data_IF_368503779878
#
_entry.id   IF_368503779878
#
_cell.length_a   1.000
_cell.length_b   1.000
_cell.length_c   1.000
_cell.angle_alpha   90.00
_cell.angle_beta   90.00
_cell.angle_gamma   90.00
#
_symmetry.space_group_name_H-M   'P 1'
#
loop_
_entity.id
_entity.type
_entity.pdbx_description
1 polymer ?
#
# COMPACT_ATOMS: atom_id res chain seq x y z
N UNK A 1 -15.88 5.03 1.09
CA UNK A 1 -14.40 4.67 1.25
C UNK A 1 -13.58 5.82 0.45
N UNK A 2 -12.81 6.20 1.33
CA UNK A 2 -11.99 7.60 0.91
C UNK A 2 -11.21 7.15 -0.05
N UNK A 3 -10.78 5.96 -0.65
CA UNK A 3 -10.16 5.88 -1.71
C UNK A 3 -10.96 5.94 -2.76
N UNK A 4 -12.27 5.95 -2.91
CA UNK A 4 -13.28 6.34 -4.23
C UNK A 4 -13.24 7.43 -4.16
N UNK A 5 -13.19 8.18 -3.23
CA UNK A 5 -13.12 10.06 -2.86
C UNK A 5 -12.24 10.40 -3.54
N UNK A 6 -11.31 9.89 -3.54
CA UNK A 6 -10.01 10.06 -3.63
C UNK A 6 -9.65 10.35 -4.99
N UNK A 7 -10.31 9.36 -5.41
CA UNK A 7 -9.77 9.12 -7.37
C UNK A 7 -11.11 9.83 -7.68
N UNK A 8 -12.04 9.69 -7.50
CA UNK A 8 -12.94 10.50 -7.85
C UNK A 8 -12.79 11.80 -7.98
N UNK A 9 -11.72 12.45 -7.18
CA UNK A 9 -11.25 14.17 -7.67
C UNK A 9 -10.56 14.23 -8.58
N UNK A 10 -9.58 13.42 -8.21
CA UNK A 10 -8.33 13.44 -9.18
C UNK A 10 -8.99 13.14 -10.77
N UNK A 11 -9.94 12.42 -11.34
CA UNK A 11 -10.61 12.53 -11.95
C UNK A 11 -11.42 13.85 -12.49
N UNK A 12 -12.24 14.24 -11.57
CA UNK A 12 -12.96 15.25 -11.85
C UNK A 12 -11.81 16.29 -12.13
N UNK A 13 -10.60 16.85 -11.51
CA UNK A 13 -9.33 17.40 -11.76
C UNK A 13 -9.14 17.51 -13.70
N UNK A 14 -8.82 15.94 -13.63
CA UNK A 14 -8.41 15.63 -15.00
C UNK A 14 -9.70 15.58 -16.26
N UNK A 15 -11.15 15.59 -16.03
CA UNK A 15 -12.52 16.29 -16.97
C UNK A 15 -12.16 17.58 -16.84
N UNK A 16 -11.98 18.35 -15.45
CA UNK A 16 -11.99 19.96 -15.70
C UNK A 16 -11.19 20.38 -16.60
N UNK A 17 -9.82 20.00 -16.61
CA UNK A 17 -8.83 20.44 -17.65
C UNK A 17 -8.63 20.47 -18.85
N UNK A 18 -9.82 18.75 -19.33
CA UNK A 18 -9.95 18.57 -20.81
C UNK A 18 -10.72 19.57 -20.91
N UNK A 19 -12.06 19.96 -20.34
CA UNK A 19 -13.07 20.68 -20.36
C UNK A 19 -12.43 22.08 -20.65
N UNK A 20 -11.96 22.54 -19.88
CA UNK A 20 -11.49 23.65 -19.77
C UNK A 20 -10.23 24.43 -21.00
N UNK A 21 -9.61 23.09 -21.55
CA UNK A 21 -8.42 23.38 -22.48
C UNK A 21 -9.64 23.09 -23.98
N UNK A 22 -10.78 23.14 -23.80
CA UNK A 22 -11.55 22.68 -25.12
C UNK A 22 -12.41 23.76 -25.19
N UNK A 23 -13.25 24.61 -24.53
CA UNK A 23 -13.73 26.01 -24.62
C UNK A 23 -12.74 27.11 -24.40
N UNK A 24 -11.27 26.61 -24.05
CA UNK A 24 -10.12 27.67 -24.38
C UNK A 24 -9.46 27.75 -25.93
N UNK A 25 -10.08 26.59 -27.02
CA UNK A 25 -9.50 26.72 -28.08
C UNK A 25 -8.47 25.47 -28.13
N UNK A 26 -7.66 25.32 -26.73
CA UNK A 26 -6.45 24.97 -26.65
C UNK A 26 -6.47 23.64 -26.35
N UNK A 27 -6.79 22.44 -26.72
CA UNK A 27 -6.91 21.22 -26.42
C UNK A 27 -5.77 20.69 -26.01
N UNK A 28 -4.59 21.16 -26.30
CA UNK A 28 -3.16 20.75 -26.13
C UNK A 28 -2.90 20.82 -24.62
N UNK A 29 -3.43 22.05 -24.47
CA UNK A 29 -3.24 22.43 -22.63
C UNK A 29 -4.07 21.84 -22.25
N UNK A 30 -5.32 21.75 -22.32
CA UNK A 30 -6.12 21.20 -21.36
C UNK A 30 -6.00 19.37 -21.49
N UNK A 31 -4.96 18.86 -22.13
CA UNK A 31 -4.23 17.36 -22.50
C UNK A 31 -3.18 17.76 -21.06
N UNK A 32 -2.29 18.18 -21.68
CA UNK A 32 -1.36 18.29 -20.59
C UNK A 32 -1.56 18.40 -19.30
N UNK A 33 -2.61 19.46 -19.27
CA UNK A 33 -2.67 19.56 -17.48
C UNK A 33 -3.76 18.36 -17.05
N UNK A 34 -4.54 17.62 -17.48
CA UNK A 34 -4.38 16.74 -17.36
C UNK A 34 -3.70 15.16 -17.20
N UNK A 35 -2.95 15.39 -17.95
CA UNK A 35 -1.95 14.27 -17.59
C UNK A 35 -1.04 14.03 -16.20
N UNK A 36 -0.88 16.20 -15.70
CA UNK A 36 -0.46 16.03 -14.66
C UNK A 36 -1.10 15.68 -13.85
N UNK A 37 -2.32 16.56 -13.46
CA UNK A 37 -3.40 15.80 -12.20
C UNK A 37 -3.69 14.30 -12.55
N UNK A 38 -3.13 13.77 -13.07
CA UNK A 38 -3.29 12.06 -13.41
C UNK A 38 -2.49 11.77 -12.41
N UNK A 39 -1.16 12.07 -13.22
CA UNK A 39 0.29 11.39 -12.78
C UNK A 39 0.62 11.49 -11.43
N UNK A 40 0.34 12.94 -10.83
CA UNK A 40 0.68 13.53 -9.21
C UNK A 40 -0.31 12.99 -8.56
N UNK A 41 -1.92 12.71 -9.15
CA UNK A 41 -2.53 12.12 -8.10
C UNK A 41 -2.15 10.82 -7.73
N UNK A 42 -1.55 10.09 -9.49
CA UNK A 42 -1.34 7.96 -8.80
C UNK A 42 0.29 8.16 -7.55
N UNK A 43 0.70 9.28 -8.32
CA UNK A 43 2.13 9.05 -7.39
C UNK A 43 2.18 9.48 -5.71
N UNK A 44 1.01 10.41 -5.70
CA UNK A 44 0.71 10.85 -4.22
C UNK A 44 0.09 9.85 -4.03
N UNK A 45 -0.80 9.31 -4.64
CA UNK A 45 -1.58 8.01 -4.19
C UNK A 45 -0.66 6.77 -3.21
N UNK A 46 0.03 6.13 -4.33
CA UNK A 46 1.13 5.50 -4.29
C UNK A 46 1.95 5.65 -3.14
N UNK A 47 2.80 6.43 -3.19
CA UNK A 47 4.05 7.11 -2.57
C UNK A 47 3.48 7.43 -1.29
N UNK A 48 1.73 8.03 -0.81
CA UNK A 48 1.90 8.66 0.00
C UNK A 48 0.26 8.08 1.10
N UNK A 49 -0.97 8.05 -0.30
CA UNK A 49 -2.13 8.22 0.84
C UNK A 49 -2.47 6.60 0.60
N UNK A 50 -2.48 5.88 -0.19
CA UNK A 50 -2.69 4.23 0.36
C UNK A 50 -2.71 3.78 1.70
N UNK A 51 -1.42 4.04 2.28
CA UNK A 51 -1.19 3.73 3.48
C UNK A 51 -1.98 4.76 4.68
N UNK A 52 -2.05 5.79 4.51
CA UNK A 52 -2.79 6.60 5.58
C UNK A 52 -4.30 6.20 5.20
N UNK A 53 -4.54 5.93 4.47
CA UNK A 53 -6.61 6.15 3.93
C UNK A 53 -6.37 4.46 4.45
N UNK A 54 -5.39 3.59 4.42
CA UNK A 54 -5.62 2.27 5.28
C UNK A 54 -5.78 2.33 6.88
N UNK A 55 -4.83 2.97 7.13
CA UNK A 55 -4.68 2.76 8.39
C UNK A 55 -5.82 3.88 9.49
N UNK A 56 -5.77 5.33 8.31
CA UNK A 56 -6.67 6.16 9.30
C UNK A 56 -7.73 6.55 8.87
N UNK A 57 -8.45 5.90 7.94
CA UNK A 57 -9.74 6.44 7.06
C UNK A 57 -10.61 5.18 6.24
N UNK A 58 -10.15 4.03 6.27
CA UNK A 58 -11.26 2.95 6.26
C UNK A 58 -10.91 2.22 4.89
N UNK A 59 -9.57 3.01 4.57
CA UNK A 59 -9.20 2.17 3.05
C UNK A 59 -8.52 0.82 2.61
N UNK A 60 -8.58 0.47 1.85
CA UNK A 60 -8.33 -1.31 1.10
C UNK A 60 -6.82 -1.20 0.47
N UNK A 61 -6.00 -2.05 1.23
CA UNK A 61 -4.44 -2.75 0.68
C UNK A 61 -4.27 -4.14 0.54
N UNK A 62 -4.20 -4.72 -0.57
CA UNK A 62 -3.55 -5.76 -0.52
C UNK A 62 -2.28 -6.18 -0.75
N UNK A 63 -1.82 -7.17 -0.10
CA UNK A 63 -0.76 -7.86 0.19
C UNK A 63 -0.78 -9.04 -0.23
N UNK A 64 0.23 -10.26 -1.14
CA UNK A 64 0.29 -11.30 -0.73
C UNK A 64 1.65 -11.44 0.12
N UNK A 65 1.30 -12.63 0.61
CA UNK A 65 2.61 -13.35 1.69
C UNK A 65 2.88 -14.27 0.13
N UNK A 66 4.55 -14.44 0.41
CA UNK A 66 5.36 -14.88 -0.73
C UNK A 66 5.18 -16.27 -0.36
N UNK A 67 5.42 -17.24 -1.63
CA UNK A 67 5.31 -18.51 -1.90
C UNK A 67 6.10 -19.07 -0.65
N UNK A 68 5.62 -20.47 -0.37
CA UNK A 68 6.26 -20.98 0.72
C UNK A 68 6.02 -20.36 2.12
N UNK A 69 6.41 -19.51 2.28
CA UNK A 69 5.69 -18.61 3.47
C UNK A 69 4.46 -18.84 4.32
N UNK A 70 4.69 -18.66 5.55
CA UNK A 70 3.29 -18.17 6.20
C UNK A 70 2.87 -17.23 6.84
N UNK A 71 2.05 -16.79 6.55
CA UNK A 71 1.54 -15.37 7.38
C UNK A 71 1.44 -16.08 8.81
N UNK A 72 2.36 -14.93 9.75
CA UNK A 72 2.25 -15.46 11.82
C UNK A 72 1.07 -14.04 11.74
N UNK A 73 1.55 -12.64 11.43
CA UNK A 73 1.07 -11.61 11.94
C UNK A 73 1.04 -10.53 11.15
N UNK A 74 0.33 -9.01 11.60
CA UNK A 74 1.37 -7.67 11.31
C UNK A 74 0.76 -6.47 12.01
N UNK A 75 1.60 -5.62 12.10
CA UNK A 75 1.44 -4.41 13.19
C UNK A 75 1.76 -3.50 12.40
N UNK A 76 1.22 -2.26 12.95
CA UNK A 76 1.43 -0.38 12.31
C UNK A 76 2.73 -0.05 13.21
N UNK A 77 3.65 0.30 12.62
CA UNK A 77 4.89 1.49 13.06
C UNK A 77 4.58 2.57 12.53
N UNK A 78 4.11 3.25 13.13
CA UNK A 78 3.99 5.05 12.40
C UNK A 78 2.58 4.38 11.29
N UNK A 79 2.73 5.26 10.12
CA UNK A 79 2.45 4.73 9.11
C UNK A 79 2.44 3.70 8.49
N UNK A 80 3.88 3.09 8.91
CA UNK A 80 4.16 1.79 7.90
C UNK A 80 3.95 0.86 8.57
N UNK A 81 3.66 -0.67 7.61
CA UNK A 81 2.93 -1.86 7.98
C UNK A 81 3.86 -2.57 7.83
N UNK A 82 4.08 -3.05 9.15
CA UNK A 82 5.08 -4.79 9.30
C UNK A 82 4.40 -5.92 9.46
N UNK A 83 4.96 -6.56 8.16
CA UNK A 83 4.33 -7.97 8.27
C UNK A 83 5.24 -9.34 8.37
N UNK A 84 4.85 -9.90 9.58
CA UNK A 84 6.09 -11.37 10.00
C UNK A 84 5.37 -12.22 8.91
N UNK A 85 6.34 -13.07 8.69
CA UNK A 85 5.86 -14.85 7.97
C UNK A 85 7.16 -15.09 8.35
N UNK A 86 6.93 -16.61 8.35
CA UNK A 86 7.23 -17.65 8.79
C UNK A 86 7.89 -18.81 7.69
N UNK A 87 9.47 -18.53 6.99
CA UNK A 87 9.65 -19.96 6.27
C UNK A 87 10.07 -21.27 6.63
N UNK A 88 9.67 -21.99 6.32
CA UNK A 88 9.37 -23.31 6.91
C UNK A 88 11.07 -24.03 6.72
N UNK A 89 11.34 -24.01 5.52
CA UNK A 89 12.73 -24.37 4.89
C UNK A 89 13.77 -24.10 5.62
N UNK A 90 13.66 -22.66 5.98
CA UNK A 90 15.09 -22.33 6.55
C UNK A 90 14.62 -22.12 7.98
N UNK A 91 13.85 -22.43 8.62
CA UNK A 91 13.21 -21.88 10.08
C UNK A 91 13.10 -20.30 10.19
N UNK A 92 13.12 -19.07 9.68
CA UNK A 92 13.25 -17.86 9.78
C UNK A 92 11.81 -17.29 10.23
N UNK A 93 11.63 -16.68 10.69
CA UNK A 93 10.47 -15.17 11.26
C UNK A 93 11.24 -14.13 10.41
N UNK A 94 10.43 -13.78 9.13
CA UNK A 94 10.70 -12.27 8.09
C UNK A 94 9.93 -11.25 8.59
N UNK A 95 10.40 -10.55 9.08
CA UNK A 95 9.74 -9.00 9.08
C UNK A 95 10.10 -8.14 7.96
N UNK A 96 9.28 -7.89 7.42
CA UNK A 96 9.27 -6.99 6.22
C UNK A 96 8.06 -5.47 6.37
N UNK A 97 9.12 -4.37 6.21
CA UNK A 97 8.15 -3.14 6.25
C UNK A 97 7.69 -3.17 4.95
N UNK A 98 6.36 -2.33 5.07
CA UNK A 98 5.86 -1.72 3.46
C UNK A 98 5.68 -0.03 4.03
N UNK A 99 6.84 0.23 3.31
CA UNK A 99 7.25 1.72 3.56
C UNK A 99 6.16 2.36 2.71
N UNK A 100 6.04 3.32 2.79
CA UNK A 100 5.21 4.49 1.79
C UNK A 100 5.55 4.68 0.10
N UNK A 101 5.28 3.84 -0.46
CA UNK A 101 5.30 3.56 -2.25
C UNK A 101 6.89 2.62 -2.23
N UNK A 102 6.90 1.89 -1.39
CA UNK A 102 7.99 0.72 -1.19
C UNK A 102 9.48 1.18 -1.57
N UNK A 103 9.71 2.24 -1.28
CA UNK A 103 11.70 2.25 -1.89
C UNK A 103 12.29 2.14 -1.10
N UNK A 104 12.13 1.98 0.13
CA UNK A 104 13.17 1.69 1.35
C UNK A 104 11.89 1.25 2.47
N UNK A 105 12.57 -0.59 2.35
CA UNK A 105 11.99 -1.31 3.47
C UNK A 105 12.44 -1.92 4.02
N UNK A 106 12.45 -1.87 5.70
CA UNK A 106 13.50 -1.98 6.57
C UNK A 106 13.24 -3.51 6.59
N UNK A 107 13.78 -4.84 6.57
CA UNK A 107 13.50 -6.18 6.95
C UNK A 107 14.61 -6.80 8.17
N UNK A 108 13.79 -7.32 8.84
CA UNK A 108 14.61 -8.13 10.11
C UNK A 108 14.41 -9.51 9.75
N UNK A 109 15.38 -10.57 9.40
CA UNK A 109 15.22 -12.00 9.81
C UNK A 109 15.71 -12.38 11.72
N UNK A 110 14.56 -13.27 11.89
CA UNK A 110 15.10 -14.05 12.78
C UNK A 110 15.19 -15.46 12.66
N UNK A 111 16.34 -15.82 13.31
CA UNK A 111 16.79 -17.78 12.89
C UNK A 111 16.10 -18.38 14.35
N UNK A 112 15.99 -19.56 14.11
CA UNK A 112 15.38 -20.73 15.32
C UNK A 112 14.15 -20.12 15.57
N UNK A 113 13.19 -19.44 14.48
CA UNK A 113 12.11 -19.13 14.90
C UNK A 113 11.19 -20.40 15.48
N UNK A 114 10.53 -20.07 16.80
CA UNK A 114 9.27 -20.88 17.10
C UNK A 114 7.77 -20.51 16.90
N UNK A 115 7.26 -20.27 15.69
CA UNK A 115 5.78 -20.10 15.68
C UNK A 115 4.96 -20.95 16.03
N UNK A 116 5.17 -21.82 16.98
CA UNK A 116 3.77 -22.68 17.87
C UNK A 116 3.68 -22.38 19.56
N UNK A 117 4.57 -21.55 19.76
CA UNK A 117 4.84 -20.94 21.48
C UNK A 117 2.94 -21.17 22.06
N UNK A 118 2.35 -20.97 20.74
CA UNK A 118 0.32 -20.83 21.69
C UNK A 118 0.06 -22.85 21.32
N UNK A 119 0.66 -23.42 20.78
CA UNK A 119 -0.12 -24.78 20.94
C UNK A 119 0.24 -25.34 21.56
N UNK A 120 0.71 -25.78 22.90
CA UNK A 120 0.28 -26.20 24.24
C UNK A 120 -1.05 -26.95 23.79
N UNK A 121 -1.43 -28.03 23.74
CA UNK A 121 -2.22 -29.01 23.25
C UNK A 121 -2.15 -29.73 24.74
N UNK A 122 -3.24 -29.45 25.13
CA UNK A 122 -2.72 -30.89 26.31
C UNK A 122 -2.94 -31.89 26.05
N UNK A 123 -2.27 -32.87 25.84
CA UNK A 123 -2.16 -34.21 25.76
C UNK A 123 -2.98 -34.62 26.85
N UNK A 124 -4.35 -34.70 26.38
CA UNK A 124 -5.23 -36.07 26.90
C UNK A 124 -4.92 -37.23 26.39
#
# INVERSE_FOLDING_TARGET
MITYLYWAAVIALVVLSLLAGSRMGSFKIGAIGAVIFFLVGWLAYYFHFEQVFVKRFGGVMRINVPEGQRHIGATWKEDNLWIENYDPETNQCIFTEYSKGNILEGRVIIRDCNPLLGQSRPTR
#
